data_IF_482555063111
#
_entry.id   IF_482555063111
#
_cell.length_a   1.000
_cell.length_b   1.000
_cell.length_c   1.000
_cell.angle_alpha   90.00
_cell.angle_beta   90.00
_cell.angle_gamma   90.00
#
_symmetry.space_group_name_H-M   'P 1'
#
loop_
_entity.id
_entity.type
_entity.pdbx_description
1 polymer ?
#
# COMPACT_ATOMS: atom_id res chain seq x y z
N UNK A 1 28.79 13.64 -1.52
CA UNK A 1 28.30 13.84 -0.31
C UNK A 1 27.82 14.94 -0.82
N UNK A 2 26.13 14.54 -1.05
CA UNK A 2 24.96 15.65 -1.64
C UNK A 2 24.00 15.99 -0.17
N UNK A 3 24.34 17.25 -0.21
CA UNK A 3 23.52 17.74 0.56
C UNK A 3 22.08 17.24 1.37
N UNK A 4 21.08 17.30 2.16
CA UNK A 4 20.03 17.15 3.22
C UNK A 4 19.80 18.72 3.15
N UNK A 5 19.29 19.54 2.17
CA UNK A 5 18.48 20.74 1.99
C UNK A 5 17.67 20.68 3.36
N UNK A 6 18.00 21.32 3.94
CA UNK A 6 16.94 22.06 5.13
C UNK A 6 15.51 21.56 4.70
N UNK A 7 15.32 20.58 5.96
CA UNK A 7 13.67 20.32 6.42
C UNK A 7 13.28 21.23 7.22
N UNK A 8 12.85 22.27 6.61
CA UNK A 8 11.83 23.71 7.27
C UNK A 8 10.61 22.58 7.53
N UNK A 9 10.30 22.73 9.29
CA UNK A 9 9.41 22.36 9.01
C UNK A 9 7.94 22.97 8.52
N UNK A 10 7.42 22.40 7.49
CA UNK A 10 6.52 22.68 7.16
C UNK A 10 5.41 22.53 7.76
N UNK A 11 4.79 24.28 8.38
CA UNK A 11 3.25 24.11 8.60
C UNK A 11 2.27 24.08 8.25
N UNK A 12 1.04 23.56 8.36
CA UNK A 12 0.30 22.88 7.84
C UNK A 12 -0.67 24.12 7.50
N UNK A 13 -0.84 25.85 7.82
CA UNK A 13 -0.99 26.60 7.18
C UNK A 13 0.03 27.44 5.49
N UNK A 14 0.85 27.15 6.19
CA UNK A 14 2.36 27.12 4.58
C UNK A 14 1.79 26.18 3.68
N UNK A 15 1.62 24.79 3.99
CA UNK A 15 1.24 24.25 2.84
C UNK A 15 -0.21 24.54 2.58
N UNK A 16 -1.40 25.13 2.84
CA UNK A 16 -2.37 25.36 2.50
C UNK A 16 -2.07 26.30 1.82
N UNK A 17 -0.81 27.00 2.01
CA UNK A 17 -0.83 28.70 1.36
C UNK A 17 -0.26 28.22 0.17
N UNK A 18 0.74 27.30 -0.60
CA UNK A 18 1.47 26.47 -0.96
C UNK A 18 0.11 25.99 -2.21
N UNK A 19 -0.88 25.50 -1.61
CA UNK A 19 -1.69 25.12 -2.22
C UNK A 19 -2.29 25.85 -3.10
N UNK A 20 -2.93 27.11 -2.42
CA UNK A 20 -3.49 28.13 -3.65
C UNK A 20 -2.87 29.28 -3.94
N UNK A 21 -1.72 28.86 -4.01
CA UNK A 21 -0.60 29.22 -4.84
C UNK A 21 0.03 28.65 -6.14
N UNK A 22 -0.80 26.96 -6.23
CA UNK A 22 -0.54 26.32 -6.99
C UNK A 22 1.02 25.51 -7.26
N UNK A 23 2.22 25.93 -5.83
CA UNK A 23 3.17 25.37 -5.81
C UNK A 23 3.45 23.98 -5.61
N UNK A 24 2.18 23.59 -4.69
CA UNK A 24 2.61 22.11 -4.43
C UNK A 24 2.37 20.72 -5.57
N UNK A 25 3.29 20.07 -5.34
CA UNK A 25 3.74 18.68 -6.24
C UNK A 25 2.18 18.24 -5.96
N UNK A 26 1.81 17.15 -6.89
CA UNK A 26 0.96 16.54 -7.33
C UNK A 26 1.27 14.99 -7.89
N UNK A 27 1.25 14.10 -7.60
CA UNK A 27 0.90 12.90 -7.71
C UNK A 27 0.20 12.03 -7.68
N UNK A 28 -0.30 10.78 -8.32
CA UNK A 28 -1.49 9.85 -8.93
C UNK A 28 -0.94 8.69 -7.72
N UNK A 29 -2.49 8.48 -6.84
CA UNK A 29 -2.36 7.42 -6.39
C UNK A 29 -2.29 6.03 -7.32
N UNK A 30 -1.47 4.94 -6.85
CA UNK A 30 -0.88 3.71 -7.38
C UNK A 30 -2.63 3.01 -7.85
N UNK A 31 -3.30 3.00 -6.58
CA UNK A 31 -5.13 1.94 -6.89
C UNK A 31 -5.88 3.13 -7.98
N UNK A 32 -6.29 3.81 -7.30
CA UNK A 32 -7.68 4.41 -8.21
C UNK A 32 -6.74 5.20 -9.10
N UNK A 33 -5.71 5.86 -9.59
CA UNK A 33 -5.13 6.59 -10.58
C UNK A 33 -5.26 8.13 -10.22
N UNK A 34 -6.51 8.82 -9.59
CA UNK A 34 -6.61 10.01 -9.25
C UNK A 34 -5.41 10.38 -8.65
N UNK A 35 -5.15 11.80 -9.56
CA UNK A 35 -4.70 12.75 -8.88
C UNK A 35 -4.89 13.38 -7.03
N UNK A 36 -3.39 13.76 -6.45
CA UNK A 36 -4.02 13.97 -5.33
C UNK A 36 -2.61 14.85 -4.39
N UNK A 37 -2.33 15.57 -3.66
CA UNK A 37 -1.44 16.74 -3.47
C UNK A 37 -0.33 15.38 -2.57
N UNK A 38 1.00 15.67 -2.64
CA UNK A 38 1.45 14.56 -2.18
C UNK A 38 1.70 14.53 -0.68
N UNK A 39 1.09 15.45 0.20
CA UNK A 39 0.60 15.59 1.45
C UNK A 39 -0.71 14.42 1.61
N UNK A 40 -1.08 14.40 0.74
CA UNK A 40 -2.65 13.49 0.51
C UNK A 40 -2.52 12.10 0.08
N UNK A 41 -1.10 11.67 0.14
CA UNK A 41 -0.75 10.18 -0.16
C UNK A 41 0.21 10.01 1.07
N UNK A 42 0.01 9.32 2.32
CA UNK A 42 0.36 8.94 3.55
C UNK A 42 0.40 8.11 3.61
N UNK A 43 -0.25 6.91 2.29
CA UNK A 43 -0.07 5.46 1.90
C UNK A 43 1.55 4.90 1.33
N UNK A 44 1.59 3.86 2.05
CA UNK A 44 3.16 3.61 0.63
C UNK A 44 2.79 2.16 1.17
N UNK A 45 3.18 1.50 -0.12
CA UNK A 45 2.94 -0.03 -0.26
C UNK A 45 3.87 -0.06 -0.96
N UNK A 46 3.89 -1.76 -1.58
CA UNK A 46 5.01 -2.15 -2.71
C UNK A 46 3.95 -2.37 -3.85
N UNK A 47 4.50 -2.35 -4.89
CA UNK A 47 3.83 -2.60 -6.17
C UNK A 47 3.06 -4.14 -6.20
N UNK A 48 4.27 -5.27 -5.65
CA UNK A 48 3.29 -6.29 -5.41
C UNK A 48 1.84 -6.70 -4.81
N UNK A 49 1.46 -5.84 -3.96
CA UNK A 49 0.42 -6.03 -3.41
C UNK A 49 -0.62 -5.28 -4.07
N UNK A 50 -0.18 -4.62 -4.79
CA UNK A 50 -1.37 -3.46 -5.68
C UNK A 50 -1.92 -4.53 -6.94
N UNK A 51 -0.73 -5.36 -7.53
CA UNK A 51 -0.62 -6.19 -8.56
C UNK A 51 -1.89 -6.98 -7.80
N UNK A 52 -1.28 -8.03 -6.30
CA UNK A 52 -2.08 -9.07 -5.88
C UNK A 52 -3.60 -8.48 -5.55
N UNK A 53 -4.03 -7.11 -5.07
CA UNK A 53 -5.54 -6.51 -5.06
C UNK A 53 -5.61 -6.55 -6.47
N UNK A 54 -5.08 -6.28 -7.26
CA UNK A 54 -5.96 -5.71 -8.60
C UNK A 54 -6.72 -7.14 -9.23
N UNK A 55 -5.41 -8.47 -8.79
CA UNK A 55 -5.80 -10.01 -9.56
C UNK A 55 -6.97 -10.18 -8.57
N UNK A 56 -7.10 -10.00 -7.42
CA UNK A 56 -8.47 -10.86 -6.55
C UNK A 56 -9.73 -9.95 -6.99
N UNK A 57 -9.41 -8.55 -7.67
CA UNK A 57 -10.68 -7.62 -8.04
C UNK A 57 -11.17 -8.45 -9.55
N UNK A 58 -10.07 -9.36 -10.28
CA UNK A 58 -10.30 -9.83 -11.57
C UNK A 58 -9.89 -8.95 -12.58
N UNK A 59 -8.66 -8.08 -11.72
CA UNK A 59 -8.58 -7.24 -13.23
C UNK A 59 -7.11 -8.08 -14.16
N UNK A 60 -7.45 -8.05 -15.42
CA UNK A 60 -6.01 -8.74 -15.95
C UNK A 60 -4.84 -8.25 -15.95
N UNK A 61 -3.86 -8.03 -14.81
CA UNK A 61 -2.67 -7.79 -14.01
C UNK A 61 -1.46 -7.76 -15.96
N UNK A 62 -1.73 -9.22 -16.44
CA UNK A 62 -0.98 -9.56 -17.22
C UNK A 62 -1.61 -9.24 -18.56
N UNK A 63 -1.64 -7.46 -18.92
CA UNK A 63 -1.28 -7.15 -20.52
C UNK A 63 0.15 -7.59 -20.61
N UNK A 64 0.56 -7.86 -21.53
CA UNK A 64 1.95 -8.63 -21.76
C UNK A 64 2.07 -9.65 -21.14
N UNK A 65 3.53 -10.70 -21.91
CA UNK A 65 3.43 -11.87 -21.32
C UNK A 65 4.25 -11.85 -20.20
N UNK A 66 4.74 -10.75 -19.26
CA UNK A 66 5.98 -11.13 -18.41
C UNK A 66 5.66 -10.40 -17.57
N UNK A 67 5.73 -10.65 -16.15
CA UNK A 67 5.64 -9.95 -14.80
C UNK A 67 6.66 -9.37 -14.61
N UNK A 68 6.74 -8.23 -14.17
CA UNK A 68 7.57 -7.07 -13.96
C UNK A 68 9.32 -8.13 -12.77
N UNK A 69 9.89 -6.81 -13.33
CA UNK A 69 11.10 -7.68 -12.47
C UNK A 69 11.26 -7.71 -11.44
N UNK A 70 11.75 -8.64 -10.28
CA UNK A 70 11.85 -7.92 -9.22
C UNK A 70 11.84 -6.82 -8.62
N UNK A 71 13.10 -6.51 -8.85
CA UNK A 71 13.25 -5.11 -8.55
C UNK A 71 12.12 -3.89 -8.04
N UNK A 72 10.73 -4.33 -9.06
CA UNK A 72 9.67 -3.54 -9.37
C UNK A 72 8.50 -3.78 -8.85
N UNK A 73 8.72 -5.38 -8.18
CA UNK A 73 7.69 -5.89 -7.26
C UNK A 73 7.72 -4.96 -5.80
N UNK A 74 8.92 -4.62 -5.34
CA UNK A 74 9.53 -4.42 -3.92
C UNK A 74 9.91 -2.55 -4.11
N UNK A 75 9.06 -2.04 -5.49
CA UNK A 75 9.01 -0.48 -5.34
C UNK A 75 7.66 0.04 -4.51
N UNK A 76 8.13 0.73 -3.73
CA UNK A 76 7.40 1.69 -2.70
C UNK A 76 6.19 3.04 -3.69
N UNK A 77 4.75 2.32 -3.73
CA UNK A 77 4.35 3.03 -4.61
C UNK A 77 3.23 4.13 -2.90
N UNK A 78 2.46 5.48 -3.65
CA UNK A 78 2.00 5.70 -2.93
C UNK A 78 0.83 5.75 -2.77
N UNK A 79 -0.18 5.76 -2.05
CA UNK A 79 -1.85 5.67 -1.94
C UNK A 79 -2.53 6.99 -1.62
N UNK A 80 -3.61 7.16 -1.50
CA UNK A 80 -4.59 7.59 -1.26
C UNK A 80 -5.41 7.10 0.35
N UNK A 81 -5.58 8.22 1.70
CA UNK A 81 -5.84 7.86 2.39
C UNK A 81 -7.23 6.56 2.39
N UNK A 82 -8.11 7.09 1.42
CA UNK A 82 -9.28 6.18 1.19
C UNK A 82 -8.91 4.52 0.45
N UNK A 83 -7.78 4.65 -0.44
CA UNK A 83 -7.22 3.16 -0.95
C UNK A 83 -6.48 2.54 0.20
N UNK A 84 -6.04 3.13 1.11
CA UNK A 84 -5.40 2.36 2.07
C UNK A 84 -6.06 1.66 2.65
N UNK A 85 -7.18 1.92 3.07
CA UNK A 85 -8.33 0.67 3.99
C UNK A 85 -8.14 -0.57 3.31
N UNK A 86 -8.26 -0.82 1.73
CA UNK A 86 -8.27 -1.84 1.17
C UNK A 86 -6.92 -2.87 1.37
N UNK A 87 -6.27 -1.90 2.33
CA UNK A 87 -4.63 -2.48 2.59
C UNK A 87 -4.40 -2.87 3.93
N UNK A 88 -5.15 -2.37 4.53
CA UNK A 88 -4.95 -1.80 6.21
C UNK A 88 -5.81 -3.51 6.88
N UNK A 89 -4.35 -4.55 6.90
CA UNK A 89 -4.52 -5.86 7.53
C UNK A 89 -5.07 -5.64 9.16
N UNK A 90 -5.61 -4.80 9.36
CA UNK A 90 -6.83 -5.33 10.60
C UNK A 90 -6.79 -6.86 11.18
N UNK A 91 -7.88 -7.38 10.05
CA UNK A 91 -8.27 -9.01 9.96
C UNK A 91 -7.23 -10.15 9.23
N UNK A 92 -6.52 -9.25 8.00
CA UNK A 92 -5.67 -10.54 7.78
C UNK A 92 -4.25 -11.46 8.24
N UNK A 93 -3.89 -9.99 9.03
CA UNK A 93 -2.31 -10.50 9.97
C UNK A 93 -2.43 -11.32 10.60
N UNK A 94 -3.71 -11.34 11.60
CA UNK A 94 -4.71 -12.50 12.67
C UNK A 94 -5.05 -13.46 11.78
N UNK A 95 -5.69 -13.85 11.04
CA UNK A 95 -5.26 -14.98 10.22
C UNK A 95 -3.65 -15.82 9.87
N UNK A 96 -3.04 -15.05 9.51
CA UNK A 96 -1.84 -15.60 9.06
C UNK A 96 -1.41 -16.28 10.43
N UNK A 97 -1.65 -15.12 11.81
CA UNK A 97 -1.04 -15.80 13.01
C UNK A 97 -1.84 -16.84 13.54
N UNK A 98 -2.77 -16.36 13.54
CA UNK A 98 -4.17 -17.73 13.97
C UNK A 98 -3.68 -19.24 13.41
N UNK A 99 -3.23 -19.00 12.40
CA UNK A 99 -2.86 -20.43 11.02
C UNK A 99 -1.62 -21.14 11.85
N UNK A 100 -0.34 -20.11 11.48
CA UNK A 100 0.69 -19.81 12.64
C UNK A 100 0.58 -20.58 13.62
N UNK A 101 0.09 -19.87 15.23
CA UNK A 101 -0.29 -20.92 16.20
C UNK A 101 -1.29 -22.02 16.36
N UNK A 102 -1.65 -22.31 15.12
CA UNK A 102 -3.01 -23.54 15.14
C UNK A 102 -1.96 -24.60 15.15
N UNK A 103 -0.87 -24.37 14.47
CA UNK A 103 0.54 -25.22 13.86
C UNK A 103 1.32 -25.76 14.91
N UNK A 104 1.23 -25.33 16.39
CA UNK A 104 2.58 -25.22 17.17
C UNK A 104 1.96 -26.36 18.35
N UNK A 105 0.44 -26.54 18.09
CA UNK A 105 -0.16 -27.13 19.32
C UNK A 105 -1.59 -28.29 19.00
N UNK A 106 -1.47 -29.54 18.49
CA UNK A 106 -2.41 -30.04 19.36
C UNK A 106 -3.12 -30.25 17.33
N UNK A 107 -3.69 -31.55 17.20
CA UNK A 107 -4.12 -32.49 16.24
C UNK A 107 -5.87 -31.15 16.23
N UNK A 108 -6.26 -31.03 14.99
CA UNK A 108 -7.87 -30.63 14.84
C UNK A 108 -8.76 -31.67 15.60
N UNK A 109 -9.73 -30.93 16.43
CA UNK A 109 -10.42 -31.89 17.26
C UNK A 109 -11.47 -32.39 16.71
N UNK A 110 -11.94 -32.19 14.84
CA UNK A 110 -12.76 -32.61 14.21
C UNK A 110 -12.77 -33.83 13.53
N UNK A 111 -11.59 -34.37 13.86
CA UNK A 111 -11.53 -36.09 13.03
C UNK A 111 -11.73 -37.29 14.54
N UNK A 112 -12.28 -37.18 15.72
CA UNK A 112 -12.73 -37.95 16.48
C UNK A 112 -14.25 -37.97 16.66
N UNK A 113 -14.74 -38.13 15.65
CA UNK A 113 -16.22 -39.05 15.96
C UNK A 113 -16.81 -40.18 14.94
N UNK A 114 -16.77 -41.45 16.01
CA UNK A 114 -17.10 -42.14 16.20
C UNK A 114 -16.86 -43.10 14.86
#
# INVERSE_FOLDING_TARGET
MTGRANEEQLTPELLQLRVKQGLQKRKKCALCLQVFYVNELPGAITHKSILELRQKWGMNVLRGDRMPPPSQLYKREELCVFCMQFFDTSGAVQSQQQLLASTRGGVPAHLTLR
#
